data_IF_242536459290
#
_entry.id   IF_242536459290
#
_cell.length_a   1.000
_cell.length_b   1.000
_cell.length_c   1.000
_cell.angle_alpha   90.00
_cell.angle_beta   90.00
_cell.angle_gamma   90.00
#
_symmetry.space_group_name_H-M   'P 1'
#
loop_
_entity.id
_entity.type
_entity.pdbx_description
1 polymer ?
#
# COMPACT_ATOMS: atom_id res chain seq x y z
N UNK A 1 -1.78 2.86 9.43
CA UNK A 1 -2.43 4.53 8.83
C UNK A 1 -2.49 4.05 7.42
N UNK A 2 -3.73 4.25 6.78
CA UNK A 2 -3.56 4.47 5.66
C UNK A 2 -4.34 5.44 4.84
N UNK A 3 -4.09 6.52 3.90
CA UNK A 3 -4.95 7.83 3.51
C UNK A 3 -5.55 6.99 2.18
N UNK A 4 -6.40 6.14 2.01
CA UNK A 4 -6.97 5.11 1.02
C UNK A 4 -7.69 6.49 -0.32
N UNK A 5 -7.43 6.64 -1.28
CA UNK A 5 -7.99 7.77 -1.78
C UNK A 5 -7.92 7.52 -3.33
N UNK A 6 -8.82 8.25 -4.29
CA UNK A 6 -8.22 8.32 -5.65
C UNK A 6 -6.72 9.42 -5.85
N UNK A 7 -6.58 9.72 -5.13
CA UNK A 7 -5.57 11.09 -5.07
C UNK A 7 -4.11 10.12 -5.13
N UNK A 8 -4.41 9.72 -3.88
CA UNK A 8 -3.14 8.56 -3.42
C UNK A 8 -3.16 7.02 -4.10
N UNK A 9 -4.15 6.34 -4.61
CA UNK A 9 -4.30 5.05 -4.92
C UNK A 9 -4.85 4.99 -6.42
N UNK A 10 -4.27 5.60 -7.44
CA UNK A 10 -4.85 5.90 -8.98
C UNK A 10 -5.39 4.46 -9.03
N UNK A 11 -5.30 3.58 -8.95
CA UNK A 11 -5.69 1.76 -9.14
C UNK A 11 -6.90 1.58 -8.27
N UNK A 12 -7.32 2.76 -7.25
CA UNK A 12 -8.48 1.96 -6.40
C UNK A 12 -9.33 1.47 -7.53
N UNK A 13 -9.53 3.33 -8.44
CA UNK A 13 -10.89 3.06 -8.98
C UNK A 13 -11.21 1.96 -9.80
N UNK A 14 -10.10 1.60 -10.70
CA UNK A 14 -9.99 0.54 -11.76
C UNK A 14 -10.40 -0.92 -10.79
N UNK A 15 -9.43 -1.23 -9.68
CA UNK A 15 -9.68 -2.30 -9.41
C UNK A 15 -10.84 -2.55 -8.46
N UNK A 16 -11.68 -1.49 -8.04
CA UNK A 16 -13.29 -1.68 -7.68
C UNK A 16 -14.08 -1.78 -8.73
N UNK A 17 -13.77 -1.29 -9.68
CA UNK A 17 -14.57 -1.71 -10.56
C UNK A 17 -14.74 -2.97 -11.73
N UNK A 18 -13.48 -3.66 -11.36
CA UNK A 18 -13.08 -4.86 -11.70
C UNK A 18 -13.95 -5.74 -10.88
N UNK A 19 -13.77 -5.59 -9.61
CA UNK A 19 -14.29 -6.42 -8.61
C UNK A 19 -15.63 -6.75 -8.05
N UNK A 20 -16.51 -5.49 -9.18
CA UNK A 20 -18.03 -5.20 -9.08
C UNK A 20 -17.97 -4.71 -7.69
N UNK A 21 -17.03 -3.64 -7.46
CA UNK A 21 -17.22 -3.16 -5.50
C UNK A 21 -17.33 -1.97 -5.97
N UNK A 22 -17.66 -0.63 -4.67
CA UNK A 22 -17.65 -0.03 -4.78
C UNK A 22 -16.39 0.43 -4.22
N UNK A 23 -15.54 2.09 -4.54
CA UNK A 23 -14.33 1.90 -3.76
C UNK A 23 -14.10 1.92 -2.34
N UNK A 24 -15.03 2.82 -1.55
CA UNK A 24 -15.28 2.30 -0.42
C UNK A 24 -15.32 0.57 0.23
N UNK A 25 -15.87 0.12 -0.25
CA UNK A 25 -15.97 -1.13 -0.24
C UNK A 25 -14.84 -1.93 0.01
N UNK A 26 -14.24 -1.48 -1.08
CA UNK A 26 -12.41 -1.99 -1.43
C UNK A 26 -11.48 -1.83 -0.18
N UNK A 27 -11.48 -0.72 0.61
CA UNK A 27 -10.92 -0.32 1.39
C UNK A 27 -11.41 -0.90 2.60
N UNK A 28 -12.63 -0.97 2.91
CA UNK A 28 -13.25 -2.12 3.84
C UNK A 28 -12.41 -3.14 4.16
N UNK A 29 -12.65 -3.67 2.91
CA UNK A 29 -12.30 -5.40 2.68
C UNK A 29 -10.69 -5.48 3.31
N UNK A 30 -10.12 -4.24 2.04
CA UNK A 30 -8.91 -4.19 2.59
C UNK A 30 -8.03 -4.07 4.36
N UNK A 31 -8.82 -2.76 5.12
CA UNK A 31 -8.59 -2.57 6.23
C UNK A 31 -9.09 -3.80 6.79
N UNK A 32 -10.31 -4.75 6.54
CA UNK A 32 -10.88 -5.37 8.16
C UNK A 32 -10.13 -6.76 7.81
N UNK A 33 -8.89 -6.57 6.75
CA UNK A 33 -8.25 -8.18 7.05
C UNK A 33 -6.95 -8.18 7.60
N UNK A 34 -6.77 -8.79 9.09
CA UNK A 34 -5.27 -8.89 9.33
C UNK A 34 -4.46 -9.91 8.24
N UNK A 35 -3.40 -9.54 7.92
CA UNK A 35 -2.48 -9.90 7.44
C UNK A 35 -1.24 -10.64 8.09
N UNK A 36 -0.65 -11.73 7.69
CA UNK A 36 0.75 -12.04 8.17
C UNK A 36 2.03 -11.43 6.76
N UNK A 37 3.29 -11.02 7.51
CA UNK A 37 4.46 -10.65 6.63
C UNK A 37 4.84 -11.95 6.58
N UNK A 38 5.21 -12.68 5.91
CA UNK A 38 5.94 -14.04 5.19
C UNK A 38 7.07 -14.09 4.60
N UNK A 39 7.43 -12.26 4.00
CA UNK A 39 8.73 -12.56 3.27
C UNK A 39 9.21 -11.42 3.65
N UNK A 40 10.43 -10.83 3.44
CA UNK A 40 10.63 -9.70 3.40
C UNK A 40 11.81 -9.49 2.24
N UNK A 41 11.73 -8.74 1.46
CA UNK A 41 12.86 -8.90 0.32
C UNK A 41 12.55 -8.21 -0.90
N UNK A 42 12.96 -8.33 -2.02
CA UNK A 42 13.08 -7.32 -2.67
C UNK A 42 13.69 -6.15 -2.82
N UNK A 43 13.18 -4.78 -1.76
CA UNK A 43 13.99 -3.90 -1.14
C UNK A 43 14.01 -4.05 0.04
N UNK A 44 15.15 -3.03 0.97
CA UNK A 44 15.12 -2.95 2.08
C UNK A 44 13.63 -2.20 2.60
N UNK A 45 13.07 -3.28 3.33
CA UNK A 45 11.74 -2.61 4.36
C UNK A 45 10.71 -3.31 3.19
N UNK A 46 10.64 -3.60 2.16
CA UNK A 46 9.48 -4.23 1.85
C UNK A 46 8.96 -5.84 2.03
N UNK A 47 7.68 -5.51 2.55
CA UNK A 47 7.36 -6.91 3.19
C UNK A 47 6.37 -7.26 2.60
N UNK A 48 5.73 -8.29 2.25
CA UNK A 48 5.24 -9.64 1.53
C UNK A 48 3.99 -9.77 2.45
N UNK A 49 2.78 -9.12 2.67
CA UNK A 49 2.25 -9.23 3.07
C UNK A 49 0.42 -9.88 2.73
N UNK A 50 0.26 -11.18 2.90
CA UNK A 50 -1.00 -11.94 2.72
C UNK A 50 -1.75 -12.50 3.64
N UNK A 51 -2.85 -13.51 3.71
CA UNK A 51 -3.40 -12.92 1.87
C UNK A 51 -4.68 -12.04 1.82
N UNK A 52 -4.60 -10.98 0.29
CA UNK A 52 -5.43 -10.37 0.59
C UNK A 52 -7.16 -10.92 0.13
N UNK A 53 -7.84 -10.41 0.44
CA UNK A 53 -9.25 -10.95 -0.11
C UNK A 53 -9.25 -11.44 -1.43
N UNK A 54 -10.01 -12.17 -2.39
CA UNK A 54 -10.20 -12.88 -3.37
C UNK A 54 -11.40 -11.70 -3.95
N UNK A 55 -12.10 -10.69 -3.33
CA UNK A 55 -12.74 -9.82 -3.84
C UNK A 55 -12.09 -8.92 -4.28
N UNK A 56 -10.58 -8.57 -3.71
CA UNK A 56 -9.90 -7.57 -3.85
C UNK A 56 -8.52 -7.98 -4.68
N UNK A 57 -8.81 -9.05 -4.75
CA UNK A 57 -7.36 -9.33 -5.65
C UNK A 57 -7.18 -9.21 -7.00
N UNK A 58 -6.00 -8.48 -7.67
CA UNK A 58 -5.82 -7.67 -8.66
C UNK A 58 -4.57 -8.14 -9.15
N UNK A 59 -4.95 -8.27 -10.76
CA UNK A 59 -3.19 -9.04 -11.57
C UNK A 59 -2.16 -7.88 -11.57
N UNK A 60 -1.19 -7.63 -11.51
CA UNK A 60 -0.08 -6.60 -11.74
C UNK A 60 -0.41 -5.60 -13.27
N UNK A 61 -0.02 -4.23 -13.06
CA UNK A 61 -0.19 -3.58 -14.38
C UNK A 61 0.29 -4.29 -15.50
N UNK A 62 -0.20 -4.20 -16.53
CA UNK A 62 0.31 -4.53 -17.88
C UNK A 62 1.88 -3.83 -17.99
N UNK A 63 1.70 -2.91 -17.79
CA UNK A 63 2.76 -1.65 -18.38
C UNK A 63 3.36 -1.12 -16.84
N UNK A 64 4.25 -1.57 -15.42
CA UNK A 64 4.60 -0.90 -14.62
C UNK A 64 5.04 0.42 -14.54
N UNK A 65 4.73 0.96 -13.54
CA UNK A 65 4.87 2.57 -13.45
C UNK A 65 6.34 2.29 -13.29
N UNK A 66 7.24 3.59 -13.57
CA UNK A 66 8.81 4.01 -13.64
C UNK A 66 8.66 4.45 -12.00
N UNK A 67 7.81 5.28 -11.98
CA UNK A 67 8.06 5.79 -10.14
C UNK A 67 6.74 5.36 -9.39
N UNK A 68 7.19 4.50 -8.52
CA UNK A 68 5.85 4.24 -7.35
C UNK A 68 6.31 4.95 -5.77
N UNK A 69 5.51 5.81 -5.39
CA UNK A 69 6.10 6.85 -4.33
C UNK A 69 6.33 6.08 -3.18
N UNK A 70 7.54 6.43 -2.49
CA UNK A 70 7.49 5.65 -0.75
C UNK A 70 6.18 5.60 0.09
N UNK A 71 5.85 4.82 1.05
CA UNK A 71 4.64 4.52 1.38
C UNK A 71 3.26 4.57 0.60
N UNK A 72 3.65 4.30 -0.72
CA UNK A 72 2.21 3.59 -1.40
C UNK A 72 2.09 2.25 -1.10
N UNK A 73 0.70 1.94 -1.10
CA UNK A 73 0.12 0.73 -0.29
C UNK A 73 -0.71 -0.27 -1.18
N UNK A 74 -0.80 -0.89 -1.99
CA UNK A 74 -0.49 -1.72 -3.43
C UNK A 74 -1.13 -3.13 -2.93
N UNK A 75 -1.89 -3.42 -3.90
CA UNK A 75 -2.39 -5.18 -4.13
C UNK A 75 -1.84 -5.53 -5.46
N UNK A 76 -1.16 -6.76 -5.52
CA UNK A 76 -0.55 -7.84 -6.53
C UNK A 76 -0.99 -8.88 -6.41
N UNK A 77 -1.82 -9.38 -7.56
CA UNK A 77 -2.36 -10.79 -7.08
C UNK A 77 -3.13 -11.15 -5.07
N UNK A 78 -2.70 -12.16 -4.36
CA UNK A 78 -3.45 -11.95 -2.69
C UNK A 78 -2.44 -11.40 -2.30
N UNK A 79 -1.21 -10.19 -2.57
CA UNK A 79 -0.53 -10.02 -1.98
C UNK A 79 -0.50 -8.27 -1.53
N UNK A 80 -0.32 -8.09 -1.08
CA UNK A 80 -0.35 -6.45 -0.31
C UNK A 80 1.13 -6.18 -0.01
N UNK A 81 1.41 -4.63 0.34
CA UNK A 81 2.29 -3.96 0.59
C UNK A 81 2.33 -2.43 0.72
N UNK A 82 3.28 -2.47 1.70
CA UNK A 82 3.74 -0.49 1.45
C UNK A 82 5.18 -0.42 0.94
N UNK A 83 5.87 0.31 -0.17
CA UNK A 83 6.63 0.82 -0.17
C UNK A 83 7.53 1.37 0.16
N UNK A 84 8.38 0.96 0.94
CA UNK A 84 9.70 1.56 1.76
C UNK A 84 10.71 2.68 0.95
N UNK A 85 10.27 2.70 -0.02
CA UNK A 85 10.83 3.76 -1.47
C UNK A 85 10.53 4.12 -2.43
N UNK A 86 10.89 5.07 -3.11
CA UNK A 86 10.43 5.10 -4.45
C UNK A 86 11.35 4.27 -5.12
N UNK A 87 10.34 3.42 -6.48
CA UNK A 87 10.87 2.25 -7.03
C UNK A 87 10.04 1.96 -8.26
N UNK A 88 10.66 1.40 -9.82
CA UNK A 88 9.47 1.51 -10.23
C UNK A 88 8.68 -0.07 -9.41
N UNK A 89 7.91 0.24 -10.29
CA UNK A 89 6.69 -1.15 -9.87
C UNK A 89 5.52 -1.48 -10.47
N UNK A 90 4.82 -2.89 -10.87
CA UNK A 90 3.55 -3.27 -11.69
C UNK A 90 2.61 -2.93 -10.74
N UNK A 91 2.63 -2.98 -9.27
CA UNK A 91 1.60 -3.33 -8.06
C UNK A 91 -0.21 -2.09 -8.24
N UNK A 92 -0.95 -2.56 -7.98
CA UNK A 92 -1.96 -1.76 -8.08
C UNK A 92 -2.09 -0.98 -6.65
N UNK A 93 -1.91 0.50 -6.75
CA UNK A 93 -1.59 1.41 -5.65
C UNK A 93 -2.93 2.33 -5.69
N UNK A 94 -3.25 1.59 -4.28
CA UNK A 94 -4.42 2.24 -3.71
C UNK A 94 -5.04 2.95 -2.62
N UNK A 95 -3.69 3.45 -1.81
CA UNK A 95 -3.20 4.48 -0.80
C UNK A 95 -2.10 5.04 -0.45
N UNK A 96 -1.60 5.45 0.28
CA UNK A 96 -0.51 5.93 0.53
C UNK A 96 -0.96 5.77 2.45
N UNK A 97 0.32 5.08 2.99
CA UNK A 97 1.04 5.01 4.14
C UNK A 97 1.98 5.97 4.68
N UNK A 98 1.62 7.27 5.35
CA UNK A 98 2.71 7.63 6.17
C UNK A 98 4.15 7.40 6.91
N UNK A 99 3.82 5.92 7.91
CA UNK A 99 4.64 5.19 8.31
C UNK A 99 5.92 4.94 7.82
N UNK A 100 7.67 5.36 7.58
CA UNK A 100 8.38 4.62 7.09
C UNK A 100 8.17 3.38 7.22
N UNK A 101 8.76 2.43 6.66
CA UNK A 101 8.92 1.06 6.43
C UNK A 101 10.19 0.58 6.51
N UNK A 102 11.50 1.47 6.43
CA UNK A 102 12.24 1.25 6.54
C UNK A 102 13.51 3.13 6.93
N UNK A 103 14.20 2.36 7.77
CA UNK A 103 15.04 3.54 8.29
C UNK A 103 15.97 2.94 9.05
N UNK A 104 16.98 3.48 7.98
CA UNK A 104 18.89 2.69 8.87
C UNK A 104 19.40 3.34 9.83
N UNK A 105 18.56 4.48 10.70
CA UNK A 105 18.53 5.30 11.91
C UNK A 105 18.13 5.50 13.19
N UNK A 106 16.66 4.46 12.31
CA UNK A 106 16.22 4.17 13.76
C UNK A 106 15.94 2.91 14.34
N UNK A 107 15.81 2.55 15.60
CA UNK A 107 15.68 1.31 16.25
C UNK A 107 14.28 1.01 16.55
N UNK A 108 13.35 -0.01 16.33
CA UNK A 108 14.32 -0.27 15.01
C UNK A 108 14.20 -0.27 13.60
N UNK A 109 14.93 -0.92 12.90
CA UNK A 109 14.90 0.08 11.29
C UNK A 109 13.86 0.08 10.15
N UNK A 110 12.87 -1.16 10.80
CA UNK A 110 11.77 -1.53 10.18
C UNK A 110 10.82 -1.78 11.30
N UNK A 111 9.59 -1.41 10.46
CA UNK A 111 8.42 -1.48 11.93
C UNK A 111 7.65 -2.90 11.79
N UNK A 112 8.14 -3.44 11.37
CA UNK A 112 7.81 -4.86 11.06
C UNK A 112 8.59 -6.08 10.64
N UNK A 113 8.40 -7.55 11.38
CA UNK A 113 9.60 -8.42 10.70
C UNK A 113 8.41 -9.58 10.21
N UNK A 114 9.28 -10.74 10.06
CA UNK A 114 8.58 -11.40 9.39
C UNK A 114 7.72 -12.59 10.28
N UNK A 115 7.16 -13.39 9.94
CA UNK A 115 6.19 -13.93 11.10
C UNK A 115 4.46 -12.54 11.92
N UNK A 116 4.96 -11.20 11.72
CA UNK A 116 3.77 -10.67 12.42
C UNK A 116 3.37 -10.41 11.71
N UNK A 117 1.76 -10.06 12.74
CA UNK A 117 0.61 -9.90 12.23
C UNK A 117 0.34 -8.09 11.71
N UNK A 118 -0.09 -7.75 10.55
CA UNK A 118 -0.32 -6.47 10.42
C UNK A 118 -2.10 -6.08 10.02
N UNK A 119 -2.59 -5.06 10.20
CA UNK A 119 -3.60 -4.63 10.29
C UNK A 119 -3.67 -3.12 9.22
N UNK A 120 -4.00 -2.69 8.51
CA UNK A 120 -4.28 -1.38 7.88
C UNK A 120 -5.64 -1.06 8.97
N UNK A 121 -5.12 0.72 9.01
CA UNK A 121 -6.67 1.47 9.55
C UNK A 121 -6.64 2.58 8.49
N UNK A 122 -7.75 3.05 7.72
CA UNK A 122 -8.13 3.84 6.80
C UNK A 122 -8.34 5.46 7.67
N UNK A 123 -7.23 6.32 7.23
CA UNK A 123 -7.25 7.99 7.89
C UNK A 123 -7.68 8.73 6.96
N UNK A 124 -7.74 9.77 7.83
CA UNK A 124 -8.18 10.69 6.83
C UNK A 124 -7.39 11.86 6.37
N UNK A 125 -7.12 12.61 5.07
CA UNK A 125 -5.80 13.89 4.33
C UNK A 125 -5.39 14.15 5.96
N UNK A 126 -6.60 14.79 6.53
CA UNK A 126 -5.51 15.92 7.52
C UNK A 126 -4.74 14.53 8.18
N UNK A 127 -5.20 13.60 8.83
CA UNK A 127 -4.50 13.27 9.89
C UNK A 127 -3.28 11.93 8.80
N UNK A 128 -3.51 12.40 7.99
CA UNK A 128 -2.00 11.50 7.22
C UNK A 128 -0.87 12.74 7.17
N UNK A 129 -1.75 13.62 6.78
CA UNK A 129 -0.60 15.12 7.15
C UNK A 129 -0.07 15.21 7.84
N UNK A 130 -0.83 15.21 9.40
CA UNK A 130 -0.65 15.62 10.70
C UNK A 130 0.46 14.25 11.34
N UNK A 131 0.14 13.23 10.30
CA UNK A 131 1.83 11.99 11.01
C UNK A 131 2.91 11.99 10.09
N UNK A 132 3.16 13.03 9.10
CA UNK A 132 4.11 14.15 8.54
C UNK A 132 3.83 13.21 6.75
N UNK A 133 2.74 12.53 7.01
CA UNK A 133 2.71 11.99 5.04
C UNK A 133 2.64 13.23 4.40
N UNK A 134 3.47 13.06 2.77
CA UNK A 134 3.36 14.34 2.22
C UNK A 134 2.59 13.74 0.75
N UNK A 135 2.23 14.59 0.11
CA UNK A 135 1.49 14.71 -1.40
C UNK A 135 2.11 15.03 -2.62
N UNK A 136 2.96 15.81 -1.99
CA UNK A 136 3.87 16.21 -3.33
C UNK A 136 4.62 15.61 -4.30
N UNK A 137 4.71 14.37 -3.28
CA UNK A 137 5.58 12.92 -4.09
C UNK A 137 4.58 12.43 -5.40
N UNK A 138 3.47 12.86 -5.28
CA UNK A 138 2.44 12.14 -5.94
C UNK A 138 1.61 12.64 -7.40
N UNK A 139 3.20 13.50 -7.98
CA UNK A 139 2.86 14.37 -9.09
C UNK A 139 3.12 13.65 -10.29
N UNK A 140 3.89 12.70 -10.12
CA UNK A 140 4.10 12.04 -11.09
C UNK A 140 3.37 10.49 -11.50
N UNK A 141 2.36 10.33 -10.39
CA UNK A 141 1.24 9.34 -10.80
C UNK A 141 0.23 9.22 -11.49
N UNK A 142 0.26 10.22 -12.35
CA UNK A 142 -1.20 10.55 -13.36
C UNK A 142 -0.55 9.42 -14.56
#
# INVERSE_FOLDING_TARGET
>A
PVYYSLETGPDLAALAENAGLTTDQVIDIHQSTEYRVYAIGFAPGFAYLGEVDERIAASRLATPRLKVPRGAVAIADRQTAVYPAESPGGWNLIGLCPTPMFDAKADPIMPVSTGDRVSFKAISKQDFIDLGGKLDILGELK
#
